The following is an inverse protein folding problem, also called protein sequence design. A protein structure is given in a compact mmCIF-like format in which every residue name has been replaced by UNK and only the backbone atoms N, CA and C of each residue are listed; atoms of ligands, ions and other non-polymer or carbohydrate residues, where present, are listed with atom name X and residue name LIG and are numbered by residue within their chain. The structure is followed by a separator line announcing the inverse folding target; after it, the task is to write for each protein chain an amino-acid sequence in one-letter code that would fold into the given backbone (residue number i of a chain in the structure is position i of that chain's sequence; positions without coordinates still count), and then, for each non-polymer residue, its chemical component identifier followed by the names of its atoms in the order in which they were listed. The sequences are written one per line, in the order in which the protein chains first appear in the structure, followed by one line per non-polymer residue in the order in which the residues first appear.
data_IF_321745481806
#
_entry.id   IF_321745481806
#
_cell.length_a   1.000
_cell.length_b   1.000
_cell.length_c   1.000
_cell.angle_alpha   90.00
_cell.angle_beta   90.00
_cell.angle_gamma   90.00
#
_symmetry.space_group_name_H-M   'P 1'
#
loop_
_entity.id
_entity.type
_entity.pdbx_description
1 polymer ?
#
# COMPACT_ATOMS: atom_id res chain seq x y z
N UNK A 1 -21.97 13.08 -23.37
CA UNK A 1 -23.14 12.42 -24.52
C UNK A 1 -21.84 11.10 -24.51
N UNK A 2 -22.39 9.82 -24.50
CA UNK A 2 -21.49 8.72 -24.70
C UNK A 2 -21.13 8.91 -26.03
N UNK A 3 -19.45 8.82 -26.08
CA UNK A 3 -18.93 8.67 -27.53
C UNK A 3 -18.97 7.48 -28.05
N UNK A 4 -19.84 7.66 -29.00
CA UNK A 4 -19.95 6.19 -29.82
C UNK A 4 -19.00 6.07 -30.70
N UNK A 5 -17.96 5.39 -30.35
CA UNK A 5 -16.76 4.64 -31.41
C UNK A 5 -17.27 3.93 -32.29
N UNK A 6 -16.77 4.90 -33.28
CA UNK A 6 -17.56 4.25 -35.10
C UNK A 6 -16.60 3.15 -35.65
N UNK A 7 -15.24 3.17 -34.93
CA UNK A 7 -14.50 1.72 -35.24
C UNK A 7 -13.24 1.43 -34.07
N UNK A 8 -13.17 0.26 -34.59
CA UNK A 8 -12.32 -0.27 -34.27
C UNK A 8 -10.88 0.49 -33.58
N UNK A 9 -10.63 1.24 -34.43
CA UNK A 9 -9.31 2.10 -34.85
C UNK A 9 -9.88 3.04 -33.64
N UNK A 10 -10.64 3.82 -33.27
CA UNK A 10 -10.78 4.75 -32.71
C UNK A 10 -10.88 4.67 -30.95
N UNK A 11 -11.70 3.58 -31.06
CA UNK A 11 -11.83 2.80 -29.66
C UNK A 11 -10.91 2.64 -28.42
N UNK A 12 -9.58 2.06 -29.74
CA UNK A 12 -8.05 2.19 -29.24
C UNK A 12 -7.58 2.99 -28.94
N UNK A 13 -7.98 4.42 -29.51
CA UNK A 13 -7.18 5.39 -29.12
C UNK A 13 -7.55 6.18 -27.98
N UNK A 14 -9.52 6.12 -28.23
CA UNK A 14 -10.30 6.20 -26.74
C UNK A 14 -9.18 5.83 -25.57
N UNK A 15 -9.41 4.25 -25.35
CA UNK A 15 -8.51 3.82 -24.45
C UNK A 15 -7.32 4.21 -23.83
N UNK A 16 -6.31 4.29 -25.20
CA UNK A 16 -4.87 4.62 -25.16
C UNK A 16 -4.52 6.29 -23.98
N UNK A 17 -5.89 6.90 -24.72
CA UNK A 17 -5.93 8.23 -24.40
C UNK A 17 -6.31 8.40 -22.80
N UNK A 18 -7.70 7.44 -22.43
CA UNK A 18 -8.08 7.42 -21.37
C UNK A 18 -6.87 6.86 -19.91
N UNK A 19 -6.31 6.06 -20.64
CA UNK A 19 -4.96 5.20 -19.80
C UNK A 19 -3.97 6.18 -19.32
N UNK A 20 -3.36 6.41 -20.82
CA UNK A 20 -2.51 8.26 -20.58
C UNK A 20 -3.38 8.98 -19.33
N UNK A 21 -4.36 9.19 -19.58
CA UNK A 21 -4.86 10.38 -18.69
C UNK A 21 -4.72 10.44 -16.98
N UNK A 22 -5.23 8.74 -16.68
CA UNK A 22 -5.44 8.14 -15.58
C UNK A 22 -4.00 8.29 -15.47
N UNK A 23 -3.29 7.66 -15.39
CA UNK A 23 -1.67 7.66 -15.56
C UNK A 23 -1.09 9.23 -15.04
N UNK A 24 -1.42 10.05 -15.56
CA UNK A 24 -0.79 11.46 -15.60
C UNK A 24 -1.26 12.03 -14.22
N UNK A 25 -2.71 11.78 -13.64
CA UNK A 25 -3.23 11.89 -12.90
C UNK A 25 -2.70 11.36 -11.33
N UNK A 26 -2.50 9.69 -11.56
CA UNK A 26 -1.70 8.98 -10.41
C UNK A 26 -0.50 9.49 -10.34
N UNK A 27 0.13 10.07 -11.34
CA UNK A 27 1.74 10.69 -10.93
C UNK A 27 1.54 11.98 -10.39
N UNK A 28 0.06 12.40 -10.68
CA UNK A 28 0.37 13.88 -10.37
C UNK A 28 -0.02 13.63 -8.30
N UNK A 29 -0.65 13.06 -8.12
CA UNK A 29 -0.93 13.12 -6.76
C UNK A 29 -0.37 11.76 -5.96
N UNK A 30 0.37 10.79 -6.48
CA UNK A 30 0.87 9.62 -6.13
C UNK A 30 2.36 10.16 -5.58
N UNK A 31 3.43 10.65 -6.55
CA UNK A 31 4.17 11.02 -6.74
C UNK A 31 4.57 12.33 -6.38
N UNK A 32 3.97 13.13 -7.39
CA UNK A 32 4.32 14.66 -7.13
C UNK A 32 3.83 15.11 -6.07
N UNK A 33 2.69 14.38 -5.11
CA UNK A 33 1.90 15.02 -4.34
C UNK A 33 0.99 16.63 -4.78
N UNK A 34 0.52 16.68 -5.60
CA UNK A 34 -0.11 17.85 -6.42
C UNK A 34 -1.75 17.30 -6.40
N UNK A 35 -2.83 18.05 -5.92
CA UNK A 35 -4.15 18.05 -5.73
C UNK A 35 -4.84 18.70 -6.26
N UNK A 36 -4.81 19.57 -7.27
CA UNK A 36 -5.59 20.74 -8.13
C UNK A 36 -6.67 19.96 -8.73
N UNK A 37 -5.94 19.05 -9.07
CA UNK A 37 -7.63 17.81 -10.35
C UNK A 37 -8.89 17.64 -9.00
N UNK A 38 -8.46 17.28 -7.93
CA UNK A 38 -9.55 16.56 -6.51
C UNK A 38 -9.49 17.13 -6.11
N UNK A 39 -9.97 18.82 -6.05
CA UNK A 39 -9.63 19.77 -4.35
C UNK A 39 -10.80 18.98 -3.62
N UNK A 40 -12.12 18.89 -4.23
CA UNK A 40 -13.06 18.81 -3.29
C UNK A 40 -13.63 17.12 -3.06
N UNK A 41 -12.37 16.25 -2.74
CA UNK A 41 -12.55 14.76 -2.32
C UNK A 41 -11.80 14.51 -1.50
N UNK A 42 -11.36 14.74 -0.40
CA UNK A 42 -10.34 14.72 1.07
C UNK A 42 -10.25 13.79 0.48
N UNK A 43 -10.45 12.12 0.28
CA UNK A 43 -9.62 10.47 -0.13
C UNK A 43 -8.74 10.70 -1.12
N UNK A 44 -8.27 11.76 -2.03
CA UNK A 44 -7.82 12.11 -3.03
C UNK A 44 -6.13 12.42 -2.89
N UNK A 45 -6.14 13.81 -1.63
CA UNK A 45 -5.44 13.26 -0.66
C UNK A 45 -4.09 12.83 -0.77
N UNK A 46 -3.56 12.02 -1.65
CA UNK A 46 -2.83 11.07 -1.26
C UNK A 46 -1.79 11.06 -0.01
N UNK A 47 -0.64 12.32 -0.30
CA UNK A 47 0.33 12.51 0.51
C UNK A 47 -0.36 12.71 2.11
N UNK A 48 -1.16 13.52 2.33
CA UNK A 48 -1.81 13.89 3.85
C UNK A 48 -2.51 12.34 3.97
N UNK A 49 -3.17 11.14 3.55
CA UNK A 49 -3.38 10.31 3.56
C UNK A 49 -2.85 9.52 4.24
N UNK A 50 -1.63 9.42 2.91
CA UNK A 50 -0.48 8.59 3.49
C UNK A 50 0.13 9.10 4.63
N UNK A 51 0.55 10.45 5.29
CA UNK A 51 1.24 10.59 6.41
C UNK A 51 0.20 10.23 7.44
N UNK A 52 -0.65 10.83 7.19
CA UNK A 52 -2.41 9.74 8.51
C UNK A 52 -2.06 8.41 9.20
N UNK A 53 -1.52 7.12 7.94
CA UNK A 53 -1.80 6.22 8.22
C UNK A 53 -0.36 5.48 8.97
N UNK A 54 1.13 6.50 8.25
CA UNK A 54 2.19 6.35 8.95
C UNK A 54 2.58 7.00 10.27
N UNK A 55 1.65 7.80 10.81
CA UNK A 55 1.76 8.10 12.05
C UNK A 55 0.65 7.35 12.98
N UNK A 56 -0.44 6.57 12.46
CA UNK A 56 -1.07 5.54 12.94
C UNK A 56 -0.25 4.14 13.04
N UNK A 57 0.81 3.92 11.95
CA UNK A 57 1.46 3.38 12.26
C UNK A 57 2.51 3.12 13.20
N UNK A 58 3.22 4.22 13.64
CA UNK A 58 4.05 4.72 14.54
C UNK A 58 3.73 4.58 15.58
N UNK A 59 2.28 5.06 15.97
CA UNK A 59 1.78 5.11 17.43
C UNK A 59 1.52 3.49 17.61
N UNK A 60 1.33 2.60 16.78
CA UNK A 60 0.77 1.25 16.92
C UNK A 60 2.29 0.55 17.25
N UNK A 61 3.12 1.08 16.66
CA UNK A 61 4.64 0.35 17.22
C UNK A 61 5.16 0.95 18.55
N UNK A 62 4.89 2.03 18.76
CA UNK A 62 4.92 2.60 19.63
C UNK A 62 4.23 1.97 21.00
N UNK A 63 3.20 1.16 20.87
CA UNK A 63 2.58 0.74 21.71
C UNK A 63 2.70 -0.66 22.00
N UNK A 64 3.45 -1.24 21.21
CA UNK A 64 4.02 -3.04 21.37
C UNK A 64 5.39 -2.30 22.37
N UNK A 65 5.98 -1.40 21.97
CA UNK A 65 7.09 -1.39 22.65
C UNK A 65 7.07 -1.55 24.89
N UNK A 66 5.94 -1.35 24.92
CA UNK A 66 5.44 -1.58 26.49
C UNK A 66 5.96 -2.64 27.11
N UNK A 67 6.81 -2.94 26.92
CA UNK A 67 7.42 -4.15 28.06
C UNK A 67 7.82 -2.89 29.29
N UNK A 68 7.53 -2.99 30.15
CA UNK A 68 8.53 -2.69 31.64
C UNK A 68 9.55 -3.56 31.50
N UNK A 69 10.31 -3.15 31.21
CA UNK A 69 11.95 -3.47 31.28
C UNK A 69 12.36 -3.12 32.63
N UNK A 70 11.23 -4.52 33.68
CA UNK A 70 12.29 -4.36 34.93
C UNK A 70 13.07 -5.90 34.87
N UNK A 71 14.24 -5.49 34.04
CA UNK A 71 15.48 -6.19 34.09
C UNK A 71 15.28 -7.59 35.09
N UNK A 72 14.69 -8.73 34.54
CA UNK A 72 14.81 -9.58 35.98
C UNK A 72 16.68 -9.85 35.93
N UNK A 73 16.82 -10.76 36.93
CA UNK A 73 18.22 -10.96 37.16
C UNK A 73 18.93 -12.52 36.41
N UNK A 74 17.63 -12.64 35.44
CA UNK A 74 17.30 -14.22 35.01
C UNK A 74 17.49 -13.44 33.10
N UNK A 75 18.69 -13.55 32.46
CA UNK A 75 19.99 -13.44 31.19
C UNK A 75 18.34 -14.15 30.47
N UNK A 76 17.66 -15.22 30.33
CA UNK A 76 16.94 -16.03 29.81
C UNK A 76 15.62 -15.31 29.33
N UNK A 77 14.84 -14.86 30.49
CA UNK A 77 13.58 -14.33 30.61
C UNK A 77 13.67 -12.72 29.71
N UNK A 78 15.02 -11.97 29.79
CA UNK A 78 14.90 -11.22 29.36
C UNK A 78 15.13 -11.18 27.72
N UNK A 79 15.71 -12.23 27.04
CA UNK A 79 15.76 -12.80 25.68
C UNK A 79 14.85 -13.12 25.39
N UNK A 80 13.90 -14.14 26.07
CA UNK A 80 12.32 -13.86 25.35
C UNK A 80 11.86 -12.46 25.70
N UNK A 81 11.71 -12.08 26.08
CA UNK A 81 11.27 -10.92 25.78
C UNK A 81 11.63 -10.40 24.96
N UNK A 82 12.91 -9.95 24.81
CA UNK A 82 13.09 -9.25 22.88
C UNK A 82 12.63 -9.92 21.87
N UNK A 83 12.43 -11.62 22.11
CA UNK A 83 12.04 -12.10 21.30
C UNK A 83 10.88 -11.92 20.76
N UNK A 84 9.97 -11.81 22.15
CA UNK A 84 8.36 -11.52 21.74
C UNK A 84 7.98 -10.13 21.13
N UNK A 85 8.51 -9.15 21.60
CA UNK A 85 9.12 -7.47 21.01
C UNK A 85 9.12 -8.04 19.51
N UNK A 86 10.33 -8.62 19.44
CA UNK A 86 10.74 -8.30 17.81
C UNK A 86 9.76 -9.07 16.99
N UNK A 87 9.16 -10.45 17.24
CA UNK A 87 7.85 -10.94 16.85
C UNK A 87 6.87 -10.09 16.56
N UNK A 88 6.41 -9.15 17.72
CA UNK A 88 5.07 -8.57 17.54
C UNK A 88 5.62 -7.60 16.19
N UNK A 89 6.77 -6.56 16.43
CA UNK A 89 7.24 -5.46 15.40
C UNK A 89 7.52 -6.21 13.82
N UNK A 90 7.89 -7.02 13.77
CA UNK A 90 7.56 -7.91 12.82
C UNK A 90 6.52 -7.95 11.84
N UNK A 91 5.41 -8.04 12.70
CA UNK A 91 4.03 -8.56 12.34
C UNK A 91 3.36 -7.36 11.49
N UNK A 92 3.51 -6.04 12.32
CA UNK A 92 3.13 -4.48 12.55
C UNK A 92 3.11 -4.04 10.64
N UNK A 93 3.68 -4.14 10.00
CA UNK A 93 4.51 -3.88 8.64
C UNK A 93 3.24 -4.18 8.16
N UNK A 94 3.16 -6.03 7.92
CA UNK A 94 2.10 -6.25 7.18
C UNK A 94 0.79 -5.94 6.95
N UNK A 95 0.03 -5.61 8.37
CA UNK A 95 -1.06 -5.17 8.53
C UNK A 95 -1.04 -3.68 7.77
N UNK A 96 -0.11 -2.80 8.30
CA UNK A 96 0.24 -1.58 7.64
C UNK A 96 0.72 -1.39 5.85
N UNK A 97 1.02 -2.02 5.48
CA UNK A 97 0.90 -2.29 3.83
C UNK A 97 -0.39 -2.86 3.68
N UNK A 98 -1.44 -3.74 4.20
CA UNK A 98 -2.68 -4.10 3.65
C UNK A 98 -3.57 -2.78 3.57
N UNK A 99 -3.00 -2.12 4.71
CA UNK A 99 -4.28 -0.67 4.32
C UNK A 99 -3.52 0.07 3.20
N UNK A 100 -2.18 0.84 3.28
CA UNK A 100 -2.08 1.27 2.10
C UNK A 100 -2.08 0.84 0.88
N UNK A 101 -2.47 -0.23 0.55
CA UNK A 101 -2.53 -1.13 -0.74
C UNK A 101 -4.00 -1.02 -0.74
N UNK A 102 -5.43 -1.51 -0.16
CA UNK A 102 -6.56 -0.87 -0.09
C UNK A 102 -6.77 0.47 -0.27
N UNK A 103 -6.19 1.65 0.46
CA UNK A 103 -6.06 2.71 0.01
C UNK A 103 -6.04 2.83 -1.73
N UNK A 104 -4.73 2.40 -2.04
CA UNK A 104 -4.15 2.50 -3.07
C UNK A 104 -5.02 1.97 -4.39
N UNK A 105 -5.64 0.76 -4.21
CA UNK A 105 -6.58 0.79 -5.12
C UNK A 105 -7.65 1.23 -5.10
N UNK A 106 -8.52 1.83 -3.83
CA UNK A 106 -9.31 2.74 -3.92
C UNK A 106 -9.30 3.77 -4.86
N UNK A 107 -7.96 4.25 -4.86
CA UNK A 107 -7.46 5.85 -5.82
C UNK A 107 -7.57 5.38 -6.89
N UNK A 108 -6.87 4.07 -7.16
CA UNK A 108 -6.30 4.08 -9.02
C UNK A 108 -8.60 3.99 -9.55
N UNK A 109 -9.10 3.21 -8.76
CA UNK A 109 -10.15 3.01 -9.33
C UNK A 109 -10.80 4.00 -9.23
N UNK A 110 -10.97 4.84 -8.73
CA UNK A 110 -12.08 6.21 -8.75
C UNK A 110 -11.16 7.04 -10.00
N UNK A 111 -9.76 7.48 -9.96
CA UNK A 111 -9.38 7.68 -11.33
C UNK A 111 -9.68 7.36 -12.14
N UNK A 112 -9.53 5.94 -12.64
CA UNK A 112 -10.07 5.41 -13.60
C UNK A 112 -11.45 5.43 -13.81
N UNK A 113 -12.05 5.20 -13.06
CA UNK A 113 -13.94 5.47 -13.58
C UNK A 113 -13.89 7.04 -13.84
N UNK A 114 -13.53 8.06 -13.16
CA UNK A 114 -13.62 9.15 -13.80
C UNK A 114 -12.80 9.70 -15.33
N UNK A 115 -11.97 9.07 -15.39
CA UNK A 115 -11.24 9.35 -16.81
C UNK A 115 -12.00 8.50 -17.67
N UNK A 116 -13.16 7.15 -17.51
CA UNK A 116 -13.83 6.75 -18.39
C UNK A 116 -15.63 6.98 -18.45
N UNK A 117 -15.84 7.49 -17.55
CA UNK A 117 -17.25 8.17 -17.09
C UNK A 117 -17.97 7.63 -18.37
N UNK A 118 -17.49 8.38 -19.59
CA UNK A 118 -18.27 8.44 -20.50
C UNK A 118 -18.40 6.74 -21.76
N UNK A 119 -17.81 5.67 -21.22
CA UNK A 119 -17.33 4.61 -21.36
C UNK A 119 -17.76 3.78 -20.10
N UNK A 120 -19.40 3.06 -19.91
CA UNK A 120 -19.52 2.03 -18.86
C UNK A 120 -19.13 0.96 -18.74
N UNK A 121 -19.16 0.09 -20.23
CA UNK A 121 -18.45 -0.87 -20.47
C UNK A 121 -17.05 -1.12 -20.37
N UNK A 122 -16.11 0.01 -20.58
CA UNK A 122 -14.83 0.22 -20.24
C UNK A 122 -14.80 0.14 -18.69
N UNK A 123 -15.02 0.78 -17.63
CA UNK A 123 -15.48 1.11 -16.14
C UNK A 123 -15.21 -0.26 -15.94
N UNK A 124 -16.85 -1.27 -16.08
CA UNK A 124 -16.82 -2.86 -15.82
C UNK A 124 -15.66 -3.71 -16.10
N UNK A 125 -14.89 -3.50 -17.31
CA UNK A 125 -13.61 -4.55 -17.77
C UNK A 125 -12.68 -3.65 -17.06
N UNK A 126 -12.01 -2.26 -16.67
CA UNK A 126 -11.31 -1.82 -16.16
C UNK A 126 -11.19 -2.18 -14.52
N UNK A 127 -12.34 -1.79 -13.80
CA UNK A 127 -12.02 -2.51 -12.91
C UNK A 127 -12.18 -4.03 -12.27
N UNK A 128 -12.15 -4.71 -13.34
CA UNK A 128 -11.86 -6.17 -12.53
C UNK A 128 -10.26 -6.50 -13.41
N UNK A 129 -9.94 -5.66 -14.09
CA UNK A 129 -8.25 -5.85 -14.32
C UNK A 129 -7.69 -5.37 -13.11
N UNK A 130 -8.10 -4.02 -12.82
CA UNK A 130 -7.40 -3.42 -11.28
C UNK A 130 -7.14 -4.71 -10.06
N UNK A 131 -8.64 -5.05 -9.58
CA UNK A 131 -8.86 -6.22 -8.95
C UNK A 131 -7.67 -7.41 -9.05
N UNK A 132 -7.39 -7.84 -10.19
CA UNK A 132 -6.41 -8.97 -11.17
C UNK A 132 -4.99 -8.34 -10.65
N UNK A 133 -4.76 -7.08 -11.30
CA UNK A 133 -3.55 -6.51 -11.05
C UNK A 133 -2.73 -6.49 -9.70
N UNK A 134 -3.96 -6.23 -8.96
CA UNK A 134 -4.22 -6.15 -7.33
C UNK A 134 -3.29 -7.55 -6.46
N UNK A 135 -4.18 -8.40 -7.01
CA UNK A 135 -4.10 -9.99 -6.18
C UNK A 135 -2.51 -10.25 -6.78
N UNK A 136 -1.87 -9.98 -8.22
CA UNK A 136 -0.91 -10.10 -8.49
C UNK A 136 0.46 -9.28 -7.66
N UNK A 137 0.31 -8.42 -7.49
CA UNK A 137 1.06 -7.48 -6.84
C UNK A 137 1.05 -7.87 -5.44
N UNK A 138 -0.10 -8.55 -4.87
CA UNK A 138 0.01 -8.86 -3.20
C UNK A 138 0.81 -9.91 -3.25
N UNK A 139 0.39 -11.02 -4.02
CA UNK A 139 1.75 -12.50 -4.44
C UNK A 139 3.13 -11.82 -4.16
N UNK A 140 3.40 -10.93 -4.86
CA UNK A 140 4.88 -10.83 -4.62
C UNK A 140 5.39 -9.90 -3.66
N UNK A 141 4.48 -9.53 -2.91
CA UNK A 141 4.68 -8.94 -2.12
C UNK A 141 4.90 -9.74 -0.91
N UNK A 142 3.70 -10.76 -0.52
CA UNK A 142 4.29 -11.84 0.67
C UNK A 142 5.55 -12.46 0.43
N UNK A 143 6.17 -12.71 -1.43
CA UNK A 143 7.95 -13.64 -0.81
C UNK A 143 8.60 -11.97 -0.17
N UNK A 144 8.23 -10.90 -0.49
CA UNK A 144 9.38 -10.11 0.36
C UNK A 144 9.06 -9.97 1.56
N UNK A 145 8.12 -10.29 2.43
CA UNK A 145 7.73 -10.67 3.38
C UNK A 145 9.03 -11.35 4.11
N UNK A 146 9.08 -12.57 3.62
CA UNK A 146 9.72 -14.16 3.83
C UNK A 146 11.09 -13.77 3.91
N UNK A 147 11.66 -12.74 2.96
CA UNK A 147 12.99 -12.30 3.01
C UNK A 147 13.06 -11.73 3.57
N UNK A 148 12.56 -10.44 3.80
CA UNK A 148 12.68 -9.95 5.34
C UNK A 148 12.82 -10.55 6.71
N UNK A 149 11.76 -11.04 7.35
CA UNK A 149 11.84 -11.92 8.37
C UNK A 149 12.93 -13.16 8.49
N UNK A 150 13.17 -13.42 7.41
CA UNK A 150 14.58 -14.68 7.29
C UNK A 150 15.83 -13.43 7.64
N UNK A 151 15.96 -12.44 7.26
CA UNK A 151 17.03 -11.70 7.84
C UNK A 151 16.80 -10.92 9.21
N UNK A 152 16.09 -10.73 9.26
CA UNK A 152 15.51 -10.30 10.65
C UNK A 152 16.08 -11.42 11.91
N UNK A 153 15.48 -12.32 11.89
CA UNK A 153 15.82 -13.72 12.52
C UNK A 153 17.16 -14.41 12.47
N UNK A 154 17.95 -14.10 10.95
CA UNK A 154 19.22 -14.05 10.89
C UNK A 154 20.50 -13.11 11.94
N UNK A 155 19.45 -11.62 12.29
CA UNK A 155 20.33 -10.80 12.24
C UNK A 155 20.44 -10.65 13.86
N UNK A 156 19.02 -11.23 14.95
CA UNK A 156 18.81 -11.31 16.03
C UNK A 156 19.89 -12.55 16.33
N UNK A 157 19.82 -13.86 15.80
CA UNK A 157 21.10 -14.99 16.29
C UNK A 157 22.53 -14.19 16.38
N UNK A 158 23.03 -13.20 15.04
CA UNK A 158 24.12 -12.69 15.12
C UNK A 158 24.62 -11.69 16.24
N UNK A 159 23.62 -11.25 16.38
CA UNK A 159 23.65 -10.23 17.83
C UNK A 159 23.95 -11.16 18.90
N UNK A 160 22.96 -12.03 19.31
CA UNK A 160 23.28 -12.84 20.10
C UNK A 160 24.59 -13.98 20.75
N UNK A 161 25.49 -13.95 19.28
CA UNK A 161 26.35 -14.65 19.54
C UNK A 161 27.95 -14.02 19.73
N UNK A 162 27.40 -12.43 19.54
CA UNK A 162 29.10 -11.52 19.81
C UNK A 162 28.80 -11.13 21.08
N UNK A 163 27.75 -10.96 22.19
CA UNK A 163 27.33 -11.10 23.41
C UNK A 163 27.95 -11.99 24.49
#
# INVERSE_FOLDING_TARGET
MPMCLSSPAEAMTGFIQIIGAAKESMQKFLVNGEFEEYLGEKRMHCTARLAEMLNNFSDDLQKGSQYNLSFSTNFLMDEILVLEEAKEISSKPVVFMSEVWEYSEDVAINVLMDHSENYPKLQASSKRAIHNLTLKMKEACEWGQMVVASSICGGVTCCCSQA
#
